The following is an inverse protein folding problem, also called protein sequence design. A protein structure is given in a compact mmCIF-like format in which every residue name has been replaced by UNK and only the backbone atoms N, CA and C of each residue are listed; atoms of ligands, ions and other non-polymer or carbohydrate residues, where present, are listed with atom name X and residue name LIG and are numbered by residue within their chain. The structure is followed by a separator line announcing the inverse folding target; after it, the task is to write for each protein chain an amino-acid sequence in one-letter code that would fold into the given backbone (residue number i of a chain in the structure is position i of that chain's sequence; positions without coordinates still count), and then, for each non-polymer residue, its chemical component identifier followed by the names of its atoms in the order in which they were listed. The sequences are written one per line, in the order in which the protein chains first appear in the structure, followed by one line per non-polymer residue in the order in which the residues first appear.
data_IF_644818729850
#
_entry.id   IF_644818729850
#
_cell.length_a   1.000
_cell.length_b   1.000
_cell.length_c   1.000
_cell.angle_alpha   90.00
_cell.angle_beta   90.00
_cell.angle_gamma   90.00
#
_symmetry.space_group_name_H-M   'P 1'
#
loop_
_entity.id
_entity.type
_entity.pdbx_description
1 polymer ?
#
# COMPACT_ATOMS: atom_id res chain seq x y z
N UNK A 1 -21.43 -3.33 -25.52
CA UNK A 1 -20.90 -4.70 -25.25
C UNK A 1 -19.52 -4.63 -26.00
N UNK A 2 -18.52 -4.14 -26.77
CA UNK A 2 -17.24 -4.05 -27.19
C UNK A 2 -16.49 -3.20 -25.79
N UNK A 3 -17.18 -2.11 -25.89
CA UNK A 3 -16.33 -1.12 -24.90
C UNK A 3 -16.07 -1.72 -23.10
N UNK A 4 -17.20 -2.65 -22.99
CA UNK A 4 -17.12 -3.56 -21.53
C UNK A 4 -16.01 -4.63 -22.00
N UNK A 5 -15.99 -5.06 -22.90
CA UNK A 5 -14.88 -5.90 -22.98
C UNK A 5 -14.04 -5.75 -22.91
N UNK A 6 -13.57 -4.97 -23.70
CA UNK A 6 -11.97 -3.93 -24.36
C UNK A 6 -11.72 -3.30 -22.55
N UNK A 7 -12.47 -3.32 -21.81
CA UNK A 7 -11.95 -2.82 -20.24
C UNK A 7 -12.25 -3.70 -19.33
N UNK A 8 -12.82 -4.48 -19.73
CA UNK A 8 -12.24 -6.12 -18.61
C UNK A 8 -10.81 -6.68 -18.83
N UNK A 9 -10.57 -6.46 -20.14
CA UNK A 9 -9.29 -6.63 -20.68
C UNK A 9 -8.10 -5.83 -20.29
N UNK A 10 -8.50 -4.69 -19.98
CA UNK A 10 -7.53 -3.79 -19.70
C UNK A 10 -7.27 -3.81 -18.12
N UNK A 11 -8.57 -3.92 -17.80
CA UNK A 11 -8.64 -4.52 -16.47
C UNK A 11 -8.01 -5.66 -15.31
N UNK A 12 -7.83 -6.94 -16.46
CA UNK A 12 -7.06 -7.81 -16.03
C UNK A 12 -6.10 -8.14 -16.78
N UNK A 13 -5.25 -6.93 -17.95
CA UNK A 13 -3.64 -7.05 -17.90
C UNK A 13 -3.18 -5.65 -16.92
N UNK A 14 -3.76 -5.13 -16.46
CA UNK A 14 -3.51 -4.12 -15.30
C UNK A 14 -3.30 -4.70 -13.90
N UNK A 15 -4.63 -5.71 -13.92
CA UNK A 15 -4.48 -6.32 -12.55
C UNK A 15 -3.23 -7.42 -12.59
N UNK A 16 -2.79 -8.06 -13.52
CA UNK A 16 -1.68 -8.83 -13.49
C UNK A 16 -0.37 -8.41 -13.71
N UNK A 17 -0.20 -6.92 -14.21
CA UNK A 17 0.78 -6.29 -13.81
C UNK A 17 1.58 -6.10 -12.55
N UNK A 18 0.50 -5.92 -11.91
CA UNK A 18 0.53 -5.30 -10.21
C UNK A 18 0.44 -6.76 -9.66
N UNK A 19 0.24 -7.79 -9.87
CA UNK A 19 0.75 -9.03 -9.51
C UNK A 19 2.14 -9.04 -10.02
N UNK A 20 2.62 -9.17 -10.63
CA UNK A 20 3.89 -8.97 -10.88
C UNK A 20 5.17 -8.44 -10.86
N UNK A 21 4.47 -7.28 -10.99
CA UNK A 21 5.51 -5.53 -9.92
C UNK A 21 5.33 -6.41 -8.42
N UNK A 22 4.53 -6.11 -7.98
CA UNK A 22 4.60 -6.70 -6.22
C UNK A 22 5.41 -7.96 -6.34
N UNK A 23 5.22 -9.11 -6.86
CA UNK A 23 5.81 -10.87 -6.79
C UNK A 23 7.77 -10.01 -6.84
N UNK A 24 7.98 -9.08 -8.17
CA UNK A 24 9.17 -9.12 -8.20
C UNK A 24 9.73 -8.15 -6.82
N UNK A 25 9.12 -7.11 -6.62
CA UNK A 25 9.13 -6.48 -5.71
C UNK A 25 9.70 -6.97 -4.53
N UNK A 26 8.69 -7.63 -3.71
CA UNK A 26 9.05 -9.04 -2.88
C UNK A 26 10.28 -9.77 -2.95
N UNK A 27 10.65 -10.05 -4.10
CA UNK A 27 11.77 -10.90 -4.73
C UNK A 27 13.45 -10.32 -4.37
N UNK A 28 12.94 -8.90 -4.87
CA UNK A 28 14.27 -7.90 -5.06
C UNK A 28 14.77 -7.53 -3.29
N UNK A 29 13.55 -7.58 -2.26
CA UNK A 29 13.80 -7.43 -0.80
C UNK A 29 13.98 -8.97 -0.43
N UNK A 30 14.22 -9.93 -1.18
CA UNK A 30 14.98 -11.03 -0.49
C UNK A 30 13.23 -12.43 0.31
N UNK A 31 12.15 -11.79 -0.27
CA UNK A 31 11.15 -12.34 0.90
C UNK A 31 10.55 -13.38 -1.00
N UNK A 32 9.68 -14.30 -0.58
CA UNK A 32 9.37 -15.00 -1.15
C UNK A 32 8.09 -14.33 -1.87
N UNK A 33 7.84 -14.13 -3.46
CA UNK A 33 7.11 -13.44 -4.34
C UNK A 33 5.38 -14.18 -3.68
N UNK A 34 5.41 -15.24 -3.97
CA UNK A 34 3.88 -15.61 -3.59
C UNK A 34 3.54 -14.97 -2.31
N UNK A 35 3.92 -14.57 -1.30
CA UNK A 35 3.29 -13.62 -0.35
C UNK A 35 2.53 -12.85 -1.09
N UNK A 36 3.10 -11.96 -1.37
CA UNK A 36 2.40 -10.58 -1.98
C UNK A 36 1.03 -11.00 -2.54
N UNK A 37 0.50 -11.99 -3.31
CA UNK A 37 -0.59 -12.47 -3.54
C UNK A 37 -1.66 -13.05 -2.04
N UNK A 38 -1.24 -12.90 -1.20
CA UNK A 38 -2.09 -13.26 -0.12
C UNK A 38 -2.24 -11.59 1.01
N UNK A 39 -3.42 -11.16 0.43
CA UNK A 39 -4.33 -9.82 0.45
C UNK A 39 -3.71 -9.00 2.42
N UNK A 40 -3.84 -10.04 3.38
CA UNK A 40 -3.39 -9.39 4.97
C UNK A 40 -1.64 -9.95 5.18
N UNK A 41 -1.37 -10.33 4.86
CA UNK A 41 -0.17 -10.93 5.03
C UNK A 41 0.82 -10.34 3.97
N UNK A 42 0.28 -10.11 2.59
CA UNK A 42 1.13 -9.29 1.71
C UNK A 42 1.25 -7.71 2.32
N UNK A 43 0.49 -7.02 2.89
CA UNK A 43 0.58 -6.02 3.19
C UNK A 43 1.66 -5.69 4.65
N UNK A 44 1.46 -6.82 5.38
CA UNK A 44 2.56 -7.23 6.68
C UNK A 44 4.01 -7.26 5.92
N UNK A 45 4.23 -7.66 4.78
CA UNK A 45 5.72 -8.25 5.01
C UNK A 45 5.71 -7.04 3.98
N UNK A 46 4.74 -6.62 3.07
CA UNK A 46 5.16 -4.67 2.80
C UNK A 46 5.86 -3.76 3.60
N UNK A 47 5.41 -3.97 4.49
CA UNK A 47 6.15 -3.01 5.82
C UNK A 47 7.20 -3.36 6.45
N UNK A 48 7.33 -4.40 6.73
CA UNK A 48 8.25 -5.41 6.40
C UNK A 48 9.55 -4.69 6.03
N UNK A 49 9.23 -4.77 4.50
CA UNK A 49 10.32 -4.70 3.45
C UNK A 49 10.94 -3.21 3.54
N UNK A 50 9.82 -1.85 3.86
CA UNK A 50 10.13 -0.70 3.55
C UNK A 50 9.88 -0.18 4.87
N UNK A 51 9.96 -0.47 6.02
CA UNK A 51 9.98 0.17 7.29
C UNK A 51 10.37 -1.32 8.71
N UNK A 52 8.65 -1.43 9.53
CA UNK A 52 8.80 -2.01 10.79
C UNK A 52 7.48 -2.79 10.45
N UNK A 53 7.36 -4.06 10.85
CA UNK A 53 5.98 -4.50 11.32
C UNK A 53 5.13 -4.30 12.50
N UNK A 54 5.37 -3.49 12.93
CA UNK A 54 5.19 -2.62 14.06
C UNK A 54 3.98 -1.49 13.48
N UNK A 55 4.12 -0.98 12.61
CA UNK A 55 3.46 0.02 11.90
C UNK A 55 2.40 -0.96 11.02
N UNK A 56 2.33 -1.93 10.51
CA UNK A 56 1.45 -2.29 9.87
C UNK A 56 0.01 -3.05 10.74
N UNK A 57 0.91 -3.65 12.11
CA UNK A 57 -0.24 -3.70 12.89
C UNK A 57 -1.43 -2.60 13.51
N UNK A 58 -0.72 -1.62 13.85
CA UNK A 58 -1.03 -0.14 14.00
C UNK A 58 -2.03 0.18 13.37
N UNK A 59 -1.40 0.31 11.55
CA UNK A 59 -2.48 0.79 10.70
C UNK A 59 -3.71 -0.31 10.67
N UNK A 60 -3.38 -1.60 10.66
CA UNK A 60 -4.64 -2.36 10.37
C UNK A 60 -5.65 -1.95 11.92
N UNK A 61 -4.93 -2.16 12.89
CA UNK A 61 -5.98 -2.15 14.20
C UNK A 61 -7.25 -0.40 13.89
N UNK A 62 -5.94 0.21 13.31
CA UNK A 62 -6.60 2.11 13.57
C UNK A 62 -7.49 1.67 12.23
N UNK A 63 -7.63 0.87 11.57
CA UNK A 63 -8.26 0.67 10.00
C UNK A 63 -9.39 0.12 10.69
N UNK A 64 -9.29 -0.93 11.39
CA UNK A 64 -10.55 -2.04 12.03
C UNK A 64 -11.17 -0.69 12.75
N UNK A 65 -10.82 -0.61 13.88
CA UNK A 65 -11.39 0.43 14.66
C UNK A 65 -12.53 1.78 14.26
N UNK A 66 -11.46 2.13 13.15
CA UNK A 66 -12.25 3.64 12.11
C UNK A 66 -13.27 2.87 11.46
N UNK A 67 -13.25 2.14 10.90
CA UNK A 67 -14.66 0.86 10.25
C UNK A 67 -15.69 0.68 11.06
N UNK A 68 -15.69 0.17 12.32
CA UNK A 68 -16.39 0.07 13.37
C UNK A 68 -17.04 1.21 13.71
N UNK A 69 -16.20 2.22 13.95
CA UNK A 69 -16.61 3.80 14.28
C UNK A 69 -17.55 4.15 13.02
N UNK A 70 -17.21 4.13 12.23
CA UNK A 70 -18.10 4.68 10.63
C UNK A 70 -19.73 3.72 10.87
N UNK A 71 -19.12 2.90 10.47
CA UNK A 71 -20.58 2.05 10.98
C UNK A 71 -21.56 1.92 12.04
N UNK A 72 -20.80 2.40 13.08
CA UNK A 72 -22.15 2.72 14.44
C UNK A 72 -22.57 3.80 14.20
N UNK A 73 -22.04 4.64 13.70
CA UNK A 73 -22.38 6.50 13.16
C UNK A 73 -23.86 6.24 12.40
N UNK A 74 -24.99 5.47 13.24
CA UNK A 74 -26.37 5.64 12.11
C UNK A 74 -27.18 6.80 12.54
N UNK A 75 -26.54 7.36 13.41
CA UNK A 75 -27.18 8.62 13.15
C UNK A 75 -26.98 9.86 13.05
N UNK A 76 -25.57 9.57 12.45
CA UNK A 76 -24.44 10.85 11.97
C UNK A 76 -24.17 11.99 12.91
N UNK A 77 -24.03 11.09 14.09
CA UNK A 77 -23.23 12.19 15.11
C UNK A 77 -21.80 12.87 14.63
N UNK A 78 -21.87 14.21 14.96
CA UNK A 78 -20.96 14.72 14.85
C UNK A 78 -19.40 13.99 15.84
N UNK A 79 -19.44 13.88 17.12
CA UNK A 79 -18.14 12.96 17.68
C UNK A 79 -18.06 12.25 17.01
N UNK A 80 -18.50 11.07 16.84
CA UNK A 80 -18.30 9.82 16.06
C UNK A 80 -17.71 9.83 14.46
N UNK A 81 -18.29 10.92 13.94
CA UNK A 81 -17.74 11.62 12.55
C UNK A 81 -16.39 12.03 12.47
N UNK A 82 -16.33 13.08 13.98
CA UNK A 82 -15.13 13.65 13.91
C UNK A 82 -13.86 12.51 14.43
N UNK A 83 -14.26 11.42 15.33
CA UNK A 83 -12.93 10.53 15.87
C UNK A 83 -13.18 9.74 14.33
N UNK A 84 -14.03 9.27 13.69
CA UNK A 84 -13.29 8.49 12.54
C UNK A 84 -12.47 9.49 11.39
N UNK A 85 -12.49 10.33 10.99
CA UNK A 85 -12.37 11.49 10.49
C UNK A 85 -10.63 11.18 11.00
N UNK A 86 -10.09 11.47 12.54
CA UNK A 86 -9.21 11.80 13.27
C UNK A 86 -8.75 10.27 12.74
N UNK A 87 -9.11 9.36 13.00
CA UNK A 87 -8.39 7.82 12.75
C UNK A 87 -8.05 7.99 11.40
N UNK A 88 -8.84 8.12 10.45
CA UNK A 88 -8.20 8.31 9.22
C UNK A 88 -7.04 8.99 9.30
N UNK A 89 -6.96 10.16 9.35
CA UNK A 89 -5.80 11.23 9.14
C UNK A 89 -4.61 10.30 9.68
N UNK A 90 -4.49 9.34 11.03
CA UNK A 90 -3.59 9.23 11.36
C UNK A 90 -3.16 7.85 10.57
N UNK A 91 -4.17 7.05 9.75
CA UNK A 91 -4.03 5.77 8.71
C UNK A 91 -3.01 6.86 7.69
N UNK A 92 -3.44 7.82 7.13
CA UNK A 92 -3.35 8.71 6.07
C UNK A 92 -1.59 9.40 6.24
N UNK A 93 -1.60 9.60 7.33
CA UNK A 93 -0.06 9.92 7.60
C UNK A 93 1.14 8.78 7.60
N UNK A 94 0.66 7.52 8.30
CA UNK A 94 1.21 6.26 8.07
C UNK A 94 1.60 5.35 7.49
N UNK A 95 0.43 5.72 6.28
CA UNK A 95 0.48 5.45 4.21
C UNK A 95 1.67 6.29 3.79
N UNK A 96 1.80 7.35 4.38
CA UNK A 96 2.57 8.90 3.39
C UNK A 96 3.62 8.31 3.58
N UNK A 97 4.41 7.87 5.18
CA UNK A 97 5.57 7.56 5.85
C UNK A 97 5.96 6.08 5.18
N UNK A 98 5.03 5.33 5.09
CA UNK A 98 4.91 4.10 4.59
C UNK A 98 5.76 4.51 3.03
N UNK A 99 5.44 4.86 2.36
CA UNK A 99 5.54 5.46 0.88
C UNK A 99 7.22 5.97 0.96
N UNK A 100 7.28 7.26 1.93
CA UNK A 100 8.78 7.48 1.55
C UNK A 100 9.57 6.64 1.97
N UNK A 101 9.59 5.67 3.49
CA UNK A 101 10.42 4.39 3.73
C UNK A 101 10.61 3.45 2.40
N UNK A 102 9.31 2.88 2.27
CA UNK A 102 9.37 1.77 0.39
C UNK A 102 10.80 3.02 -0.59
N UNK A 103 10.32 3.99 -0.80
CA UNK A 103 11.32 4.58 -1.52
C UNK A 103 12.45 5.02 -1.26
N UNK A 104 12.84 5.05 -0.17
CA UNK A 104 14.39 4.76 0.03
C UNK A 104 14.71 3.37 0.29
N UNK A 105 14.15 2.58 0.84
CA UNK A 105 14.44 1.18 1.18
C UNK A 105 14.98 0.96 -0.60
N UNK A 106 14.32 0.93 -1.92
CA UNK A 106 14.70 1.22 -2.91
C UNK A 106 15.81 1.96 -3.34
N UNK A 107 16.49 2.86 -3.08
CA UNK A 107 17.82 3.83 -2.86
C UNK A 107 17.07 5.05 -3.26
N UNK A 108 15.36 5.10 -3.56
CA UNK A 108 14.78 6.93 -4.30
C UNK A 108 14.89 7.87 -3.02
N UNK A 109 14.99 8.91 -3.64
CA UNK A 109 14.59 9.94 -2.91
C UNK A 109 12.81 10.29 -2.76
N UNK A 110 12.32 11.80 -2.28
CA UNK A 110 11.21 12.59 -1.90
C UNK A 110 10.28 12.53 -2.97
N UNK A 111 10.86 12.56 -4.44
CA UNK A 111 10.49 12.73 -5.65
C UNK A 111 10.16 11.43 -5.59
N UNK A 112 10.31 10.66 -5.78
CA UNK A 112 9.88 9.35 -5.96
C UNK A 112 8.79 8.60 -4.75
N UNK A 113 8.71 9.09 -3.92
CA UNK A 113 8.06 8.87 -2.72
C UNK A 113 6.57 9.49 -2.95
N UNK A 114 6.63 10.65 -3.19
CA UNK A 114 5.49 11.32 -3.70
C UNK A 114 4.72 11.31 -4.96
N UNK A 115 5.99 10.66 -5.87
CA UNK A 115 4.91 9.81 -7.04
C UNK A 115 3.92 8.73 -6.51
N UNK A 116 4.75 7.62 -5.40
CA UNK A 116 4.22 6.99 -4.52
C UNK A 116 2.87 6.94 -4.32
N UNK A 117 3.03 8.34 -3.38
CA UNK A 117 1.91 8.78 -2.80
C UNK A 117 0.64 8.82 -3.71
N UNK A 118 1.06 9.77 -4.97
CA UNK A 118 -0.05 10.53 -5.49
C UNK A 118 -1.07 8.84 -6.93
N UNK A 119 0.38 8.49 -7.10
CA UNK A 119 0.27 7.55 -8.09
C UNK A 119 0.87 6.11 -7.91
N UNK A 120 0.55 5.39 -6.89
CA UNK A 120 1.25 4.59 -5.83
C UNK A 120 1.18 3.26 -7.24
N UNK A 121 0.06 2.40 -8.04
CA UNK A 121 -0.05 1.45 -8.86
C UNK A 121 1.27 1.78 -9.78
N UNK A 122 1.47 2.96 -10.70
CA UNK A 122 2.06 3.05 -11.36
C UNK A 122 3.27 3.29 -11.07
N UNK A 123 3.96 4.10 -10.25
CA UNK A 123 5.07 3.62 -9.17
C UNK A 123 5.29 2.23 -9.08
N UNK A 124 4.75 1.43 -8.16
CA UNK A 124 5.03 0.26 -7.86
C UNK A 124 5.39 -0.49 -9.29
N UNK A 125 4.98 -0.85 -10.39
CA UNK A 125 5.27 -1.18 -11.58
C UNK A 125 6.52 -0.83 -12.24
N UNK A 126 6.92 0.89 -12.24
CA UNK A 126 8.15 0.84 -11.76
C UNK A 126 9.31 0.78 -11.27
N UNK A 127 8.93 -0.12 -9.91
CA UNK A 127 9.65 -0.38 -8.52
C UNK A 127 10.41 -2.01 -9.41
N UNK A 128 8.61 -2.29 -9.64
CA UNK A 128 9.03 -4.26 -9.79
C UNK A 128 9.23 -4.17 -11.09
N UNK A 129 9.45 -3.73 -12.10
CA UNK A 129 10.20 -4.18 -13.41
C UNK A 129 11.39 -3.27 -14.04
N UNK A 130 11.66 -2.30 -12.94
CA UNK A 130 13.21 -1.62 -13.01
C UNK A 130 14.30 -2.41 -12.70
N UNK A 131 15.26 -1.67 -12.72
CA UNK A 131 16.53 -2.76 -12.12
C UNK A 131 16.95 -2.13 -10.59
N UNK A 132 16.01 -1.47 -9.80
CA UNK A 132 15.90 -0.90 -8.64
C UNK A 132 16.58 -2.25 -7.70
N UNK A 133 17.48 -1.89 -7.01
CA UNK A 133 17.85 -2.87 -5.56
C UNK A 133 17.31 -2.18 -4.45
N UNK A 134 17.18 -3.65 -4.14
CA UNK A 134 16.69 -3.36 -2.39
C UNK A 134 17.98 -2.93 -1.47
N UNK A 135 18.28 -1.64 -0.68
CA UNK A 135 19.00 -1.43 0.15
C UNK A 135 18.44 -1.92 1.52
N UNK A 136 16.98 -2.39 1.96
CA UNK A 136 17.16 -2.42 3.75
C UNK A 136 15.83 -1.86 3.67
N UNK A 137 15.18 -2.01 4.88
CA UNK A 137 14.23 -1.23 5.10
C UNK A 137 14.33 0.02 6.20
N UNK A 138 14.10 1.18 6.29
CA UNK A 138 14.56 2.66 6.44
C UNK A 138 13.66 2.41 7.75
N UNK A 139 14.57 1.93 8.75
CA UNK A 139 14.06 1.50 10.09
C UNK A 139 14.65 2.94 11.16
#
# INVERSE_FOLDING_TARGET
MLLGGIYLIFALVWWILQIIANWNIFTKAGEAGWKSLIPIYGDYVSYKIAWQTSYFWLSFILGIVASYVSSANLNESMFLTVIATLLRIVIAVINIIYCVKLSKAFGHGIGFAIGLILLQPIFLLILGFGSDQYYGADR
#
